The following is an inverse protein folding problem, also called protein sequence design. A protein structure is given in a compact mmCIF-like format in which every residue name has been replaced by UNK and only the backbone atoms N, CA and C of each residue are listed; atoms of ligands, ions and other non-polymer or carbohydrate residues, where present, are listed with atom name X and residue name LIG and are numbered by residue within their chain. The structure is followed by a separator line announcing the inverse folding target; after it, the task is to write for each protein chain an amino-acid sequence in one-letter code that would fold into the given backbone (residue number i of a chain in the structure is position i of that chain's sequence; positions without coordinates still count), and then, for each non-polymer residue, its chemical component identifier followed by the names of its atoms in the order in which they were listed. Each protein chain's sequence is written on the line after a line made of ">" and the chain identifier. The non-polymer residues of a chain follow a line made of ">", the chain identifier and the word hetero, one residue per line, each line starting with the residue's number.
data_IF_685902050436
#
_entry.id   IF_685902050436
#
_cell.length_a   1.000
_cell.length_b   1.000
_cell.length_c   1.000
_cell.angle_alpha   90.00
_cell.angle_beta   90.00
_cell.angle_gamma   90.00
#
_symmetry.space_group_name_H-M   'P 1'
#
loop_
_entity.id
_entity.type
_entity.pdbx_description
1 polymer ?
#
# COMPACT_ATOMS: atom_id res chain seq x y z
N UNK A 1 -26.21 15.22 -11.90
CA UNK A 1 -25.23 16.25 -10.83
C UNK A 1 -24.15 14.86 -10.89
N UNK A 2 -23.12 14.86 -11.30
CA UNK A 2 -22.04 14.59 -11.19
C UNK A 2 -21.23 15.30 -9.54
N UNK A 3 -21.89 14.60 -8.29
CA UNK A 3 -21.03 15.20 -7.37
C UNK A 3 -19.63 15.47 -7.51
N UNK A 4 -19.04 17.01 -6.67
CA UNK A 4 -17.60 16.97 -6.83
C UNK A 4 -16.65 15.62 -6.69
N UNK A 5 -16.90 14.92 -6.07
CA UNK A 5 -16.41 13.15 -5.61
C UNK A 5 -15.91 12.77 -6.27
N UNK A 6 -17.15 12.94 -7.96
CA UNK A 6 -17.21 12.01 -9.11
C UNK A 6 -15.97 12.31 -10.27
N UNK A 7 -15.58 13.58 -9.82
CA UNK A 7 -14.67 13.87 -10.76
C UNK A 7 -13.39 12.87 -10.65
N UNK A 8 -12.15 12.94 -11.65
CA UNK A 8 -11.27 12.45 -11.41
C UNK A 8 -10.41 12.68 -10.25
N UNK A 9 -10.32 14.48 -10.22
CA UNK A 9 -9.33 14.74 -8.82
C UNK A 9 -10.06 14.53 -7.45
N UNK A 10 -11.16 14.61 -7.47
CA UNK A 10 -12.06 14.13 -6.18
C UNK A 10 -11.69 12.35 -5.65
N UNK A 11 -11.43 11.83 -6.44
CA UNK A 11 -11.15 10.42 -7.09
C UNK A 11 -9.43 10.01 -6.43
N UNK A 12 -8.69 11.09 -7.20
CA UNK A 12 -7.36 10.89 -7.35
C UNK A 12 -6.76 11.56 -5.71
N UNK A 13 -7.30 12.19 -5.76
CA UNK A 13 -7.04 13.54 -4.44
C UNK A 13 -6.55 12.86 -3.20
N UNK A 14 -7.47 11.84 -2.73
CA UNK A 14 -6.84 10.86 -1.37
C UNK A 14 -5.78 10.16 -1.80
N UNK A 15 -5.86 9.69 -2.63
CA UNK A 15 -4.23 8.75 -3.30
C UNK A 15 -3.18 8.95 -2.99
N UNK A 16 -2.94 10.48 -3.92
CA UNK A 16 -1.99 11.20 -3.51
C UNK A 16 -1.69 11.64 -2.08
N UNK A 17 -2.80 12.41 -1.88
CA UNK A 17 -2.57 12.70 0.26
C UNK A 17 -2.22 11.56 0.96
N UNK A 18 -2.48 10.10 0.74
CA UNK A 18 -1.92 9.20 1.21
C UNK A 18 -0.45 8.96 0.81
N UNK A 19 -0.61 8.51 -0.31
CA UNK A 19 0.92 8.77 -1.20
C UNK A 19 2.37 9.85 0.06
N UNK A 20 1.61 10.96 0.06
CA UNK A 20 2.57 11.87 0.67
C UNK A 20 3.00 11.54 1.91
N UNK A 21 1.64 11.17 2.85
CA UNK A 21 1.64 10.27 4.31
C UNK A 21 2.89 9.43 4.19
N UNK A 22 2.62 8.22 3.53
CA UNK A 22 3.80 7.05 3.63
C UNK A 22 4.64 7.83 2.89
N UNK A 23 5.07 7.78 1.94
CA UNK A 23 6.81 9.48 1.69
C UNK A 23 7.55 9.89 3.01
N UNK A 24 6.29 10.48 3.59
CA UNK A 24 7.04 11.85 4.91
C UNK A 24 7.26 10.60 5.74
N UNK A 25 6.64 9.13 5.86
CA UNK A 25 7.45 8.12 7.15
C UNK A 25 8.11 7.60 6.50
N UNK A 26 9.14 7.32 5.17
CA UNK A 26 9.80 6.58 4.54
C UNK A 26 10.85 7.86 4.89
N UNK A 27 10.76 8.67 5.06
CA UNK A 27 11.76 10.40 4.91
C UNK A 27 12.40 9.84 6.36
N UNK A 28 11.50 9.24 7.19
CA UNK A 28 12.05 9.42 8.63
C UNK A 28 13.17 8.09 9.05
N UNK A 29 13.99 8.17 9.61
CA UNK A 29 15.66 7.79 9.86
C UNK A 29 15.18 6.42 10.82
N UNK A 30 15.58 5.41 10.69
CA UNK A 30 15.18 4.09 11.24
C UNK A 30 14.94 3.84 12.71
N UNK A 31 13.55 4.43 13.28
CA UNK A 31 13.19 4.34 14.50
C UNK A 31 13.38 2.75 14.90
N UNK A 32 13.96 2.60 16.30
CA UNK A 32 13.76 1.46 17.04
C UNK A 32 12.62 1.48 17.57
N UNK A 33 11.63 0.87 17.31
CA UNK A 33 10.16 0.26 17.76
C UNK A 33 10.40 -0.79 19.17
N UNK A 34 11.35 -1.55 19.08
CA UNK A 34 11.45 -2.83 20.21
C UNK A 34 12.73 -2.85 20.43
N UNK A 35 13.27 -2.88 21.04
CA UNK A 35 14.87 -3.55 21.74
C UNK A 35 14.96 -5.07 21.19
N UNK A 36 13.84 -5.57 21.00
CA UNK A 36 13.92 -6.92 20.37
C UNK A 36 13.55 -6.57 19.05
N UNK A 37 14.96 -7.71 18.38
CA UNK A 37 15.16 -7.57 16.70
C UNK A 37 14.01 -7.94 15.82
N UNK A 38 12.75 -8.65 16.75
CA UNK A 38 12.05 -9.92 16.32
C UNK A 38 10.78 -8.96 15.99
N UNK A 39 10.37 -8.34 17.49
CA UNK A 39 9.42 -7.13 17.88
C UNK A 39 9.39 -6.44 17.03
N UNK A 40 10.56 -5.70 16.26
CA UNK A 40 11.19 -4.87 16.03
C UNK A 40 10.77 -4.31 14.41
N UNK A 41 10.88 -5.67 13.75
CA UNK A 41 11.12 -6.10 12.35
C UNK A 41 9.25 -6.77 12.36
N UNK A 42 8.50 -6.96 12.94
CA UNK A 42 7.37 -7.07 13.09
C UNK A 42 6.45 -6.10 13.01
N UNK A 43 6.91 -5.31 13.34
CA UNK A 43 6.08 -4.48 13.79
C UNK A 43 6.35 -3.08 12.50
N UNK A 44 7.88 -3.28 11.94
CA UNK A 44 7.70 -2.29 10.76
C UNK A 44 7.49 -2.61 9.60
N UNK A 45 6.85 -4.29 9.41
CA UNK A 45 6.37 -4.98 8.34
C UNK A 45 4.80 -4.80 8.49
N UNK A 46 4.19 -5.15 9.43
CA UNK A 46 2.74 -4.02 9.77
C UNK A 46 2.46 -3.42 9.36
N UNK A 47 3.07 -2.24 9.65
CA UNK A 47 2.89 -0.67 9.28
C UNK A 47 2.94 -0.74 7.86
N UNK A 48 4.15 -1.19 6.87
CA UNK A 48 4.20 -1.26 5.57
C UNK A 48 3.37 -1.52 4.60
N UNK A 49 2.74 -2.99 4.93
CA UNK A 49 1.43 -3.94 5.03
C UNK A 49 0.35 -3.07 5.07
N UNK A 50 0.07 -2.36 5.97
CA UNK A 50 -0.60 -1.15 6.04
C UNK A 50 -1.35 -0.24 5.39
N UNK A 51 -0.31 0.64 5.42
CA UNK A 51 0.16 1.64 4.39
C UNK A 51 -0.05 1.60 2.66
N UNK A 52 0.48 0.19 2.24
CA UNK A 52 0.09 0.05 1.32
C UNK A 52 -1.52 -0.56 0.65
N UNK A 53 -1.66 -1.21 1.91
CA UNK A 53 -2.99 -1.78 1.68
C UNK A 53 -4.07 -0.56 1.26
N UNK A 54 -4.15 0.36 2.24
CA UNK A 54 -4.70 1.68 2.24
C UNK A 54 -4.48 2.03 0.58
N UNK A 55 -3.06 2.34 0.38
CA UNK A 55 -2.81 3.20 -1.05
C UNK A 55 -3.67 1.87 -2.02
N UNK A 56 -3.38 1.18 -1.78
CA UNK A 56 -4.45 0.00 -3.44
C UNK A 56 -5.65 0.35 -3.10
N UNK A 57 -6.28 -0.07 -1.71
CA UNK A 57 -7.60 0.27 -2.11
C UNK A 57 -8.47 1.80 -2.63
N UNK A 58 -7.18 2.89 -2.54
CA UNK A 58 -7.67 4.07 -2.57
C UNK A 58 -7.33 4.22 -4.31
N UNK A 59 -6.33 3.51 -4.47
CA UNK A 59 -6.07 3.49 -6.17
C UNK A 59 -7.01 2.95 -6.81
N UNK A 60 -7.34 1.85 -6.35
CA UNK A 60 -8.47 0.40 -6.84
C UNK A 60 -10.02 1.37 -7.29
N UNK A 61 -10.60 2.10 -5.77
CA UNK A 61 -11.15 3.37 -6.16
C UNK A 61 -11.46 3.97 -7.22
N UNK A 62 -9.96 5.17 -7.67
CA UNK A 62 -9.22 6.02 -8.19
C UNK A 62 -10.03 5.37 -10.07
N UNK A 63 -9.17 4.22 -9.96
CA UNK A 63 -9.55 3.45 -11.32
C UNK A 63 -10.48 2.66 -11.23
N UNK A 64 -11.58 3.01 -10.59
CA UNK A 64 -12.93 2.43 -10.85
C UNK A 64 -12.85 0.99 -10.64
N UNK A 65 -11.84 0.20 -10.13
CA UNK A 65 -12.18 -1.04 -9.88
C UNK A 65 -11.31 -2.00 -10.53
N UNK A 66 -10.69 -1.32 -12.04
CA UNK A 66 -9.28 -1.97 -12.76
C UNK A 66 -8.23 -2.60 -11.25
N UNK A 67 -8.31 -3.75 -11.01
CA UNK A 67 -7.52 -4.67 -10.85
C UNK A 67 -6.15 -4.44 -10.94
N UNK A 68 -6.05 -4.83 -12.40
CA UNK A 68 -4.32 -4.75 -12.76
C UNK A 68 -3.67 -3.33 -13.07
N UNK A 69 -4.12 -2.44 -13.20
CA UNK A 69 -3.64 -1.10 -13.26
C UNK A 69 -3.28 -0.48 -12.11
N UNK A 70 -4.52 -0.99 -10.66
CA UNK A 70 -4.41 -0.83 -9.33
C UNK A 70 -2.95 -1.75 -8.51
N UNK A 71 -2.97 -2.95 -9.11
CA UNK A 71 -1.63 -3.51 -8.38
C UNK A 71 -0.50 -2.48 -9.57
N UNK A 72 -0.79 -2.92 -10.65
CA UNK A 72 0.82 -2.13 -11.33
C UNK A 72 1.08 -0.54 -10.63
N UNK A 73 0.03 0.33 -10.38
CA UNK A 73 0.86 1.63 -9.92
C UNK A 73 1.06 1.46 -8.19
N UNK A 74 0.10 0.48 -7.57
CA UNK A 74 1.18 0.44 -6.36
C UNK A 74 1.99 0.12 -6.25
N UNK A 75 2.69 -1.43 -6.80
CA UNK A 75 3.52 -1.50 -7.64
C UNK A 75 4.72 -0.34 -7.42
N UNK A 76 4.43 0.28 -8.36
CA UNK A 76 5.34 1.22 -9.13
C UNK A 76 5.95 2.19 -7.76
N UNK A 77 4.77 2.64 -6.62
CA UNK A 77 4.77 3.58 -5.70
C UNK A 77 5.75 3.15 -4.98
N UNK A 78 5.45 1.37 -4.34
CA UNK A 78 6.41 0.69 -3.39
C UNK A 78 7.50 0.30 -3.62
N UNK A 79 8.01 0.20 -4.86
CA UNK A 79 9.37 0.43 -5.61
C UNK A 79 10.33 1.59 -5.59
N UNK A 80 9.22 3.06 -5.62
CA UNK A 80 9.88 4.08 -5.48
C UNK A 80 10.32 4.68 -4.17
N UNK A 81 9.46 3.96 -3.30
CA UNK A 81 9.43 4.48 -1.95
C UNK A 81 10.74 3.67 -1.34
N UNK A 82 10.85 2.34 -1.96
CA UNK A 82 12.16 1.62 -1.55
C UNK A 82 13.52 2.46 -2.25
N UNK A 83 13.00 2.78 -3.07
CA UNK A 83 14.64 3.57 -3.88
C UNK A 83 14.52 4.61 -2.92
N UNK A 84 13.70 5.34 -2.94
CA UNK A 84 14.08 6.97 -1.81
C UNK A 84 13.97 6.27 -0.29
N UNK A 85 14.14 5.36 0.04
CA UNK A 85 14.59 4.85 1.72
C UNK A 85 15.63 4.79 1.16
N UNK A 86 16.69 4.26 0.19
CA UNK A 86 17.96 3.65 0.09
C UNK A 86 18.93 5.07 -0.14
N UNK A 87 18.03 6.58 -0.09
CA UNK A 87 18.44 7.62 0.65
C UNK A 87 18.64 8.69 1.69
N UNK A 88 17.76 7.56 2.84
CA UNK A 88 17.97 7.82 4.39
C UNK A 88 18.96 7.32 5.21
N UNK A 89 19.89 8.41 5.17
CA UNK A 89 20.70 7.90 6.16
C UNK A 89 20.42 7.08 7.48
N UNK A 90 20.92 5.74 7.76
CA UNK A 90 20.63 5.07 8.65
C UNK A 90 19.44 3.80 8.38
N UNK A 91 19.07 4.25 7.33
CA UNK A 91 18.57 2.90 6.47
C UNK A 91 19.27 1.63 6.02
N UNK A 92 19.06 0.33 6.09
CA UNK A 92 19.53 -0.41 5.11
C UNK A 92 18.58 -0.63 4.43
N UNK A 93 18.63 -0.08 3.16
CA UNK A 93 18.03 -0.83 1.62
C UNK A 93 18.48 -1.88 1.65
N UNK A 94 18.09 -3.03 2.11
CA UNK A 94 18.24 -4.60 1.71
C UNK A 94 17.69 -4.27 0.75
N UNK A 95 18.27 -4.17 -1.34
CA UNK A 95 17.51 -4.75 -2.05
C UNK A 95 17.08 -5.85 -2.22
N UNK A 96 17.54 -7.23 -1.37
CA UNK A 96 16.84 -7.81 -1.34
C UNK A 96 15.48 -8.39 -0.51
N UNK A 97 14.44 -7.14 0.02
CA UNK A 97 13.41 -6.61 1.11
C UNK A 97 12.21 -6.56 0.10
N UNK A 98 12.44 -6.01 -1.37
CA UNK A 98 11.91 -6.41 -2.50
C UNK A 98 11.21 -7.74 -2.69
N UNK A 99 11.25 -8.51 -2.54
CA UNK A 99 10.84 -9.86 -2.16
C UNK A 99 9.50 -10.03 -1.24
N UNK A 100 10.25 -9.45 0.28
CA UNK A 100 8.96 -9.65 1.03
C UNK A 100 7.55 -8.79 1.47
N UNK A 101 8.33 -7.40 0.91
CA UNK A 101 7.12 -6.21 0.76
C UNK A 101 5.89 -6.33 -0.59
N UNK A 102 6.63 -7.76 -1.55
CA UNK A 102 5.41 -7.70 -2.58
C UNK A 102 4.15 -9.05 -1.88
N UNK A 103 4.91 -9.76 -0.46
CA UNK A 103 3.86 -10.47 0.09
C UNK A 103 2.86 -9.97 1.01
N UNK A 104 2.55 -9.20 1.33
CA UNK A 104 1.88 -7.80 1.90
C UNK A 104 0.86 -7.65 0.98
N UNK A 105 0.98 -6.97 -0.48
CA UNK A 105 0.16 -7.01 -1.47
C UNK A 105 0.03 -8.05 -2.17
N UNK A 106 0.29 -9.42 -1.98
CA UNK A 106 -0.29 -10.57 -2.45
C UNK A 106 -0.74 -11.47 -1.42
N UNK A 107 -0.92 -10.83 -0.02
CA UNK A 107 -1.88 -11.10 0.97
C UNK A 107 -3.50 -10.39 1.25
N UNK A 108 -3.03 -9.42 0.97
CA UNK A 108 -4.23 -8.31 0.84
C UNK A 108 -5.11 -8.44 -0.39
N UNK A 109 -4.68 -9.15 -1.57
CA UNK A 109 -5.19 -9.39 -3.24
C UNK A 109 -5.71 -10.78 -2.91
N UNK A 110 -5.14 -11.37 -2.14
CA UNK A 110 -5.45 -12.98 -2.44
C UNK A 110 -7.22 -12.68 -0.89
N UNK A 111 -7.07 -11.96 -0.23
CA UNK A 111 -8.27 -11.70 1.07
C UNK A 111 -9.37 -10.98 0.26
N UNK A 112 -9.08 -9.95 -0.79
CA UNK A 112 -9.52 -9.13 -1.71
C UNK A 112 -10.44 -10.03 -2.21
N UNK A 113 -9.70 -11.02 -3.46
CA UNK A 113 -10.37 -12.15 -3.88
C UNK A 113 -11.51 -12.91 -3.71
N UNK A 114 -10.82 -13.56 -2.44
CA UNK A 114 -11.90 -14.31 -1.99
C UNK A 114 -13.23 -13.62 -1.39
N UNK A 115 -13.40 -12.37 -0.79
CA UNK A 115 -14.28 -11.59 0.06
C UNK A 115 -15.16 -11.49 -1.34
N UNK A 116 -14.86 -11.17 -2.48
CA UNK A 116 -15.62 -10.58 -4.09
C UNK A 116 -15.95 -12.23 -4.12
N UNK A 117 -15.56 -13.94 -4.29
CA UNK A 117 -16.18 -14.58 -4.30
C UNK A 117 -17.50 -14.92 -3.44
N UNK A 118 -17.08 -14.36 -2.49
CA UNK A 118 -18.74 -14.48 -1.30
C UNK A 118 -18.99 -13.50 -1.79
N UNK A 119 -19.21 -12.07 -2.27
CA UNK A 119 -20.49 -11.45 -2.80
C UNK A 119 -20.90 -11.78 -4.23
N UNK A 120 -20.20 -12.59 -5.23
CA UNK A 120 -20.84 -13.25 -5.88
C UNK A 120 -21.54 -14.15 -5.53
N UNK A 121 -21.49 -14.92 -5.02
CA UNK A 121 -22.27 -16.30 -4.47
C UNK A 121 -23.39 -16.14 -3.15
N UNK A 122 -23.98 -14.58 -3.25
CA UNK A 122 -24.82 -14.09 -2.10
C UNK A 122 -26.30 -14.54 -3.42
N UNK A 123 -26.79 -15.67 -3.20
CA UNK A 123 -28.17 -15.55 -4.25
C UNK A 123 -28.60 -14.41 -4.05
N UNK A 124 -28.98 -13.80 -5.51
CA UNK A 124 -29.73 -12.80 -5.59
C UNK A 124 -31.39 -12.91 -4.99
N UNK A 125 -31.24 -11.95 -3.80
CA UNK A 125 -33.09 -12.21 -3.47
C UNK A 125 -33.71 -11.31 -3.85
#
# INVERSE_FOLDING_TARGET
>A
MKTKLDSAIGRWLPVFLWAAVIFAFSSITQIKVSEFFIWDFIAKKIAHISEYSILYVLIFRATRGNYLSSLILTMLYAGSDEFHQSFVPGRSSAFYDLGFDLTGANIASYILWKLQQFRRNKPKK
#
